data_IF_959781917977
#
_entry.id   IF_959781917977
#
_cell.length_a   1.000
_cell.length_b   1.000
_cell.length_c   1.000
_cell.angle_alpha   90.00
_cell.angle_beta   90.00
_cell.angle_gamma   90.00
#
_symmetry.space_group_name_H-M   'P 1'
#
loop_
_entity.id
_entity.type
_entity.pdbx_description
1 polymer ?
#
# COMPACT_ATOMS: atom_id res chain seq x y z
N UNK A 1 -14.28 10.73 -3.74
CA UNK A 1 -13.09 10.87 -3.04
C UNK A 1 -12.15 10.17 -4.05
N UNK A 2 -11.01 10.35 -4.55
CA UNK A 2 -9.75 9.74 -5.03
C UNK A 2 -8.92 8.91 -4.11
N UNK A 3 -9.24 7.58 -3.88
CA UNK A 3 -7.69 6.70 -3.53
C UNK A 3 -7.19 6.53 -4.41
N UNK A 4 -6.07 7.22 -4.81
CA UNK A 4 -5.06 6.85 -5.46
C UNK A 4 -3.68 7.49 -4.90
N UNK A 5 -3.15 6.90 -4.56
CA UNK A 5 -1.90 7.26 -3.57
C UNK A 5 -0.46 5.89 -3.23
N UNK A 6 0.61 6.33 -3.64
CA UNK A 6 1.79 5.46 -3.35
C UNK A 6 1.86 5.47 -1.80
N UNK A 7 2.25 3.94 -1.12
CA UNK A 7 2.13 3.75 0.06
C UNK A 7 3.49 3.35 0.34
N UNK A 8 4.58 3.37 1.22
CA UNK A 8 6.16 3.22 0.93
C UNK A 8 6.10 2.46 2.44
N UNK A 9 6.78 1.17 2.28
CA UNK A 9 7.04 0.34 3.14
C UNK A 9 8.69 0.58 3.99
N UNK A 10 9.02 1.04 4.90
CA UNK A 10 10.39 -0.29 5.80
C UNK A 10 10.05 -0.70 6.57
N UNK A 11 10.67 -1.73 6.09
CA UNK A 11 10.34 -3.44 7.08
C UNK A 11 11.51 -3.46 8.24
N UNK A 12 11.40 -3.47 9.37
CA UNK A 12 12.32 -3.64 10.69
C UNK A 12 12.11 -4.72 11.46
N UNK A 13 12.64 -5.97 11.96
CA UNK A 13 12.42 -6.94 12.55
C UNK A 13 13.05 -6.31 13.90
N UNK A 14 11.98 -7.02 14.89
CA UNK A 14 12.83 -7.39 16.31
C UNK A 14 13.20 -7.92 16.47
N UNK A 15 14.29 -8.42 16.85
CA UNK A 15 15.20 -9.58 17.29
C UNK A 15 15.05 -9.54 19.07
N UNK A 16 14.32 -9.25 19.72
CA UNK A 16 14.03 -9.31 21.05
C UNK A 16 12.68 -8.92 21.38
N UNK A 17 11.97 -10.41 21.96
CA UNK A 17 10.95 -10.50 22.59
C UNK A 17 11.16 -9.79 24.06
N UNK A 18 9.96 -9.07 24.01
CA UNK A 18 9.98 -8.14 25.44
C UNK A 18 9.48 -9.62 26.44
N UNK A 19 9.89 -9.35 27.47
CA UNK A 19 9.43 -10.24 28.30
C UNK A 19 7.44 -9.75 28.93
N UNK A 20 6.71 -11.15 28.57
CA UNK A 20 5.34 -11.02 28.31
C UNK A 20 4.54 -9.65 29.47
N UNK A 21 4.46 -8.90 28.78
CA UNK A 21 3.27 -7.77 29.43
C UNK A 21 1.94 -8.03 29.10
N UNK A 22 0.87 -8.45 29.67
CA UNK A 22 -0.44 -8.77 29.03
C UNK A 22 -0.82 -7.21 28.55
N UNK A 23 -1.05 -8.01 27.17
CA UNK A 23 -1.49 -6.58 26.78
C UNK A 23 -2.71 -5.79 27.19
N UNK A 24 -2.72 -4.55 27.44
CA UNK A 24 -3.65 -3.55 27.83
C UNK A 24 -5.02 -3.97 27.72
N UNK A 25 -5.76 -3.85 27.87
CA UNK A 25 -7.25 -4.21 27.63
C UNK A 25 -7.71 -3.06 27.05
N UNK A 26 -8.25 -3.24 25.65
CA UNK A 26 -8.34 -2.12 24.79
C UNK A 26 -10.26 -2.33 25.94
N UNK A 27 -10.46 -0.99 26.46
CA UNK A 27 -11.86 -0.77 26.69
C UNK A 27 -12.62 -0.10 25.43
N UNK A 28 -13.42 -1.04 25.48
CA UNK A 28 -14.84 -0.47 24.39
C UNK A 28 -14.52 1.10 24.76
N UNK A 29 -14.19 2.17 23.79
CA UNK A 29 -14.57 3.24 23.76
C UNK A 29 -15.98 3.33 22.80
N UNK A 30 -17.01 3.52 23.64
CA UNK A 30 -18.77 3.98 22.95
C UNK A 30 -18.88 4.29 21.53
N UNK A 31 -19.78 3.01 20.91
CA UNK A 31 -20.00 3.14 19.73
C UNK A 31 -20.41 4.82 19.58
N UNK A 32 -19.94 5.76 18.72
CA UNK A 32 -20.17 6.62 17.59
C UNK A 32 -20.58 6.23 16.50
N UNK A 33 -21.75 5.94 15.93
CA UNK A 33 -21.94 6.06 14.38
C UNK A 33 -21.62 6.96 13.97
N UNK A 34 -19.83 6.83 13.46
CA UNK A 34 -19.52 8.02 12.78
C UNK A 34 -20.33 8.26 11.21
N UNK A 35 -21.41 8.65 11.00
CA UNK A 35 -21.69 9.46 9.85
C UNK A 35 -20.28 9.55 8.99
N UNK A 36 -20.35 8.80 8.12
CA UNK A 36 -19.27 8.76 6.56
C UNK A 36 -19.19 10.33 5.61
N UNK A 37 -19.62 11.05 6.38
CA UNK A 37 -20.13 12.48 5.87
C UNK A 37 -18.64 13.70 6.33
N UNK A 38 -17.54 13.00 6.95
CA UNK A 38 -16.38 14.14 7.14
C UNK A 38 -15.89 14.53 6.07
N UNK A 39 -16.18 15.52 5.78
CA UNK A 39 -15.41 16.37 4.48
C UNK A 39 -13.93 15.42 4.50
N UNK A 40 -13.39 14.93 3.50
CA UNK A 40 -12.41 14.45 2.79
C UNK A 40 -11.18 15.04 3.09
N UNK A 41 -9.90 15.45 4.20
CA UNK A 41 -9.38 15.91 4.22
C UNK A 41 -7.67 15.30 3.38
N UNK A 42 -7.33 15.66 2.49
CA UNK A 42 -7.23 15.35 1.52
C UNK A 42 -4.72 14.73 2.62
N UNK A 43 -4.71 13.66 2.89
CA UNK A 43 -3.43 13.70 3.81
C UNK A 43 -2.13 14.31 2.90
N UNK A 44 -1.80 15.16 3.06
CA UNK A 44 -0.43 15.42 2.42
C UNK A 44 1.33 14.75 2.37
N UNK A 45 1.56 14.08 3.61
CA UNK A 45 2.11 12.96 4.18
C UNK A 45 2.03 12.74 5.47
N UNK A 46 1.80 11.36 5.76
CA UNK A 46 1.49 11.17 6.98
C UNK A 46 2.30 9.64 7.27
N UNK A 47 2.50 9.25 8.42
CA UNK A 47 4.01 8.45 8.73
C UNK A 47 2.78 8.05 9.91
N UNK A 48 2.91 6.42 9.64
CA UNK A 48 2.04 5.57 10.87
C UNK A 48 2.91 4.50 10.81
N UNK A 49 3.13 3.54 12.11
CA UNK A 49 3.48 2.48 12.42
C UNK A 49 2.53 1.24 12.36
N UNK A 50 2.52 0.32 11.66
CA UNK A 50 2.46 -1.13 12.06
C UNK A 50 2.79 -2.80 12.29
N UNK A 51 2.70 -3.64 13.27
CA UNK A 51 3.41 -4.81 13.49
C UNK A 51 2.22 -5.75 12.94
N UNK A 52 3.02 -6.74 12.23
CA UNK A 52 2.58 -7.56 11.92
C UNK A 52 3.30 -9.43 12.17
N UNK A 53 3.14 -9.87 12.36
CA UNK A 53 3.54 -11.20 12.63
C UNK A 53 3.72 -11.90 11.47
N UNK A 54 4.78 -12.47 11.16
CA UNK A 54 5.46 -13.31 10.44
C UNK A 54 6.02 -14.70 10.97
N UNK A 55 5.41 -16.04 10.81
CA UNK A 55 6.21 -17.30 11.53
C UNK A 55 6.63 -16.63 12.83
N UNK A 56 5.98 -16.17 13.72
CA UNK A 56 6.14 -16.51 14.89
C UNK A 56 6.74 -14.80 15.43
N UNK A 57 7.81 -14.03 14.33
CA UNK A 57 8.34 -12.78 14.36
C UNK A 57 7.35 -11.84 14.36
N UNK A 58 7.66 -10.82 15.52
CA UNK A 58 7.38 -9.47 14.94
C UNK A 58 8.00 -8.90 13.98
N UNK A 59 7.45 -7.95 13.23
CA UNK A 59 7.86 -7.20 11.86
C UNK A 59 6.88 -5.97 12.38
N UNK A 60 7.69 -5.05 12.46
CA UNK A 60 7.82 -3.48 12.62
C UNK A 60 7.86 -3.00 10.99
N UNK A 61 6.59 -2.69 10.97
CA UNK A 61 6.37 -1.34 9.33
C UNK A 61 6.14 -0.29 9.60
N UNK A 62 7.21 0.66 9.16
CA UNK A 62 6.82 2.07 9.00
C UNK A 62 6.02 1.95 7.44
N UNK A 63 5.18 2.26 7.71
CA UNK A 63 4.12 3.26 6.58
C UNK A 63 4.36 4.47 6.30
N UNK A 64 4.59 5.05 5.20
CA UNK A 64 4.12 6.38 4.63
C UNK A 64 3.37 6.66 3.46
N UNK A 65 1.93 7.35 4.07
CA UNK A 65 1.52 7.69 3.10
C UNK A 65 1.87 9.09 2.57
N UNK A 66 1.61 9.12 0.74
CA UNK A 66 1.61 9.97 0.07
C UNK A 66 0.63 10.68 -0.73
N UNK A 67 0.24 11.84 -0.92
CA UNK A 67 -0.61 13.20 -1.54
C UNK A 67 -0.59 12.23 -3.09
N UNK A 68 -1.68 12.04 -3.75
CA UNK A 68 -1.59 11.53 -5.10
C UNK A 68 -1.58 12.85 -5.65
N UNK A 69 -1.63 13.92 -5.57
CA UNK A 69 -2.24 15.54 -5.76
C UNK A 69 -1.09 15.74 -6.78
N UNK A 70 -1.71 16.54 -8.03
CA UNK A 70 0.18 17.37 -8.79
C UNK A 70 0.91 17.71 -8.32
N UNK A 71 0.63 18.80 -7.31
CA UNK A 71 1.10 19.84 -6.04
C UNK A 71 2.00 19.25 -5.68
N UNK A 72 2.18 17.69 -5.28
CA UNK A 72 3.13 17.66 -4.44
C UNK A 72 4.36 16.48 -4.81
N UNK A 73 3.93 16.03 -6.35
CA UNK A 73 4.97 15.46 -6.97
C UNK A 73 6.00 15.94 -7.07
N UNK A 74 6.90 16.89 -7.24
CA UNK A 74 8.31 17.27 -6.38
C UNK A 74 8.57 17.15 -5.16
N UNK A 75 7.78 16.81 -4.11
CA UNK A 75 7.86 16.08 -2.33
C UNK A 75 7.38 14.78 -2.50
N UNK A 76 6.63 14.45 -3.13
CA UNK A 76 6.59 13.09 -2.42
C UNK A 76 8.08 12.47 -2.93
N UNK A 77 8.58 12.30 -3.88
CA UNK A 77 9.84 11.71 -4.22
C UNK A 77 11.09 11.50 -3.25
N UNK A 78 10.63 12.96 -2.46
CA UNK A 78 11.72 12.90 -0.59
C UNK A 78 11.46 11.46 0.51
N UNK A 79 10.09 11.47 0.12
CA UNK A 79 10.03 9.73 1.10
C UNK A 79 10.29 9.13 0.28
N UNK A 80 10.62 7.97 -0.45
CA UNK A 80 11.30 7.21 -1.64
C UNK A 80 12.16 6.61 -0.72
N UNK A 81 13.00 7.28 -0.42
CA UNK A 81 14.44 6.92 -0.09
C UNK A 81 14.43 5.90 1.09
N UNK A 82 14.99 5.09 0.93
CA UNK A 82 15.31 4.23 1.72
C UNK A 82 14.03 3.09 1.87
N UNK A 83 12.92 3.12 0.89
CA UNK A 83 11.75 1.89 1.02
C UNK A 83 12.23 0.47 0.50
N UNK A 84 11.58 -0.27 0.99
CA UNK A 84 11.75 -1.89 1.12
C UNK A 84 10.75 -2.32 0.38
N UNK A 85 9.27 -1.66 0.25
CA UNK A 85 8.85 -1.90 -0.92
C UNK A 85 7.55 -0.66 -1.00
N UNK A 86 6.70 -0.73 -2.15
CA UNK A 86 5.86 0.59 -2.31
C UNK A 86 4.56 -0.69 -3.14
N UNK A 87 3.94 0.19 -2.47
CA UNK A 87 1.90 -0.19 -2.51
C UNK A 87 2.02 0.65 -3.16
N UNK A 88 1.39 0.86 -4.71
CA UNK A 88 0.61 1.25 -5.45
C UNK A 88 -1.33 1.37 -5.57
N UNK A 89 -2.08 2.11 -4.44
CA UNK A 89 -3.18 1.65 -4.63
C UNK A 89 -4.21 2.55 -5.47
N UNK A 90 -5.65 1.76 -6.11
CA UNK A 90 -6.05 2.40 -6.79
C UNK A 90 -7.88 2.08 -6.58
N UNK A 91 -9.12 2.73 -6.72
CA UNK A 91 -9.78 2.87 -6.13
C UNK A 91 -10.51 1.90 -7.33
N UNK A 92 -11.12 0.39 -7.54
CA UNK A 92 -11.96 -0.33 -8.41
C UNK A 92 -13.04 0.39 -9.01
N UNK A 93 -13.61 1.65 -8.26
CA UNK A 93 -14.44 1.65 -8.83
C UNK A 93 -14.32 3.60 -9.35
N UNK A 94 -13.26 3.61 -9.29
CA UNK A 94 -12.22 4.86 -10.02
C UNK A 94 -11.24 4.63 -11.52
N UNK A 95 -12.10 4.13 -12.70
CA UNK A 95 -10.99 4.02 -13.80
C UNK A 95 -9.99 5.01 -14.08
N UNK A 96 -10.17 6.14 -14.07
CA UNK A 96 -9.08 7.33 -13.78
C UNK A 96 -8.23 6.78 -12.49
N UNK A 97 -8.49 6.36 -11.36
CA UNK A 97 -7.54 5.84 -10.30
C UNK A 97 -6.44 4.55 -11.51
N UNK A 98 -6.99 3.85 -12.06
CA UNK A 98 -6.85 2.78 -12.33
C UNK A 98 -5.67 2.75 -13.47
N UNK A 99 -6.19 3.70 -14.58
CA UNK A 99 -4.97 4.25 -15.50
C UNK A 99 -3.71 5.04 -15.39
N UNK A 100 -4.30 5.95 -13.83
CA UNK A 100 -2.79 6.39 -13.37
C UNK A 100 -2.17 5.65 -12.81
N UNK A 101 -2.13 3.96 -12.94
CA UNK A 101 -1.52 3.27 -12.35
C UNK A 101 -0.06 3.42 -13.29
N UNK A 102 -0.83 3.26 -14.31
CA UNK A 102 0.60 2.86 -15.94
C UNK A 102 0.73 4.20 -16.28
N UNK A 103 0.14 5.13 -15.85
CA UNK A 103 0.54 6.72 -16.94
C UNK A 103 1.03 7.38 -15.69
N UNK A 104 1.05 7.55 -14.91
CA UNK A 104 1.60 8.32 -13.21
C UNK A 104 2.83 7.60 -13.17
N UNK A 105 1.67 6.35 -11.93
CA UNK A 105 2.79 5.88 -10.70
C UNK A 105 4.06 4.95 -10.99
N UNK A 106 3.39 4.17 -12.29
CA UNK A 106 4.69 3.19 -12.80
C UNK A 106 5.58 3.87 -13.32
N UNK A 107 5.64 4.70 -14.03
CA UNK A 107 6.69 5.32 -14.70
C UNK A 107 7.70 6.39 -13.77
N UNK A 108 6.91 7.28 -12.49
CA UNK A 108 7.23 7.97 -11.39
C UNK A 108 7.96 6.94 -10.90
N UNK A 109 7.57 5.65 -10.40
CA UNK A 109 8.24 4.46 -9.16
C UNK A 109 9.29 3.83 -10.31
N UNK A 110 9.17 3.57 -11.41
CA UNK A 110 10.64 3.10 -12.12
C UNK A 110 11.44 4.03 -12.29
N UNK A 111 11.28 5.60 -12.30
CA UNK A 111 12.54 6.16 -12.40
C UNK A 111 13.20 6.55 -10.95
N UNK A 112 12.19 6.88 -9.69
CA UNK A 112 12.70 6.99 -8.27
C UNK A 112 13.25 5.56 -7.51
N UNK A 113 12.68 4.17 -7.72
CA UNK A 113 12.73 2.87 -7.20
C UNK A 113 13.25 2.10 -7.60
N UNK A 114 14.50 2.03 -9.06
CA UNK A 114 14.12 1.22 -10.23
C UNK A 114 14.54 -0.48 -9.35
N UNK A 115 14.42 -0.84 -8.48
CA UNK A 115 15.03 -2.01 -7.62
C UNK A 115 13.74 -2.62 -6.39
N UNK A 116 13.44 -1.57 -6.17
CA UNK A 116 12.60 -1.67 -4.86
C UNK A 116 10.64 -2.49 -5.27
N UNK A 117 10.66 -3.36 -5.05
CA UNK A 117 9.28 -3.97 -5.57
C UNK A 117 8.06 -3.38 -5.10
N UNK A 118 7.16 -3.63 -5.92
CA UNK A 118 6.15 -3.35 -6.14
C UNK A 118 4.76 -3.81 -5.96
N UNK A 119 3.82 -3.91 -5.50
CA UNK A 119 2.48 -4.51 -4.86
C UNK A 119 1.36 -3.87 -5.95
N UNK A 120 0.43 -4.03 -6.49
CA UNK A 120 -0.75 -3.04 -6.76
C UNK A 120 -1.77 -3.58 -6.34
N UNK A 121 -2.34 -2.70 -5.65
CA UNK A 121 -3.44 -3.07 -4.89
C UNK A 121 -5.32 -2.44 -5.05
N UNK A 122 -5.39 -3.37 -5.71
CA UNK A 122 -7.47 -2.93 -5.85
C UNK A 122 -8.41 -2.47 -4.59
N UNK A 123 -8.55 -1.03 -4.29
CA UNK A 123 -9.19 -0.45 -2.91
C UNK A 123 -10.64 -0.78 -3.00
N UNK A 124 -10.94 -0.77 -1.98
CA UNK A 124 -12.75 -0.25 -2.12
C UNK A 124 -13.76 -1.32 -2.96
N UNK A 125 -13.25 -2.86 -2.77
CA UNK A 125 -13.83 -3.69 -3.43
C UNK A 125 -15.11 -4.15 -2.92
N UNK A 126 -15.89 -3.61 -1.88
CA UNK A 126 -17.05 -3.62 -1.59
C UNK A 126 -18.01 -2.53 -1.97
N UNK A 127 -17.40 -1.84 -2.98
CA UNK A 127 -18.25 -0.85 -3.98
C UNK A 127 -18.53 -1.61 -5.19
N UNK A 128 -17.96 -2.62 -5.19
CA UNK A 128 -17.80 -3.05 -7.19
C UNK A 128 -19.11 -3.47 -7.35
N UNK A 129 -20.29 -3.85 -5.88
CA UNK A 129 -21.66 -4.41 -5.88
C UNK A 129 -22.38 -3.82 -5.43
N UNK A 130 -22.08 -2.19 -5.02
CA UNK A 130 -22.94 -1.15 -4.84
C UNK A 130 -23.81 -0.58 -6.10
N UNK A 131 -25.13 -0.67 -6.22
CA UNK A 131 -26.24 -0.15 -6.79
C UNK A 131 -25.65 1.79 -7.03
N UNK A 132 -25.58 2.30 -6.60
CA UNK A 132 -25.58 3.35 -6.75
C UNK A 132 -23.94 3.70 -7.54
N UNK A 133 -23.29 3.58 -6.88
CA UNK A 133 -22.00 3.28 -7.55
C UNK A 133 -22.30 2.98 -9.00
N UNK A 134 -22.60 1.53 -9.33
CA UNK A 134 -22.68 0.59 -10.34
C UNK A 134 -23.47 1.82 -11.62
N UNK A 135 -25.10 2.47 -10.92
CA UNK A 135 -25.42 3.61 -11.61
C UNK A 135 -24.71 4.41 -12.47
N UNK A 136 -24.05 5.14 -11.25
CA UNK A 136 -23.23 5.99 -11.66
C UNK A 136 -22.27 6.04 -12.63
N UNK A 137 -21.75 4.99 -12.43
CA UNK A 137 -20.49 4.49 -13.54
C UNK A 137 -21.12 4.30 -14.64
N UNK A 138 -21.87 3.80 -15.20
CA UNK A 138 -23.17 3.41 -16.43
C UNK A 138 -23.24 4.71 -16.84
N UNK A 139 -23.90 5.60 -15.98
CA UNK A 139 -24.33 6.84 -16.81
C UNK A 139 -22.88 7.72 -17.61
N UNK A 140 -21.88 7.02 -16.87
CA UNK A 140 -20.69 7.72 -17.95
C UNK A 140 -19.78 6.37 -18.83
N UNK A 141 -20.63 5.34 -19.10
CA UNK A 141 -19.89 4.53 -19.86
C UNK A 141 -19.06 3.79 -19.42
N UNK A 142 -18.68 3.88 -18.41
CA UNK A 142 -17.58 2.86 -17.59
C UNK A 142 -18.63 1.89 -16.46
N UNK A 143 -17.18 1.15 -15.94
CA UNK A 143 -17.76 -0.14 -15.32
C UNK A 143 -16.86 -0.15 -14.15
N UNK A 144 -16.62 -1.18 -13.07
CA UNK A 144 -16.17 -1.17 -12.08
C UNK A 144 -14.85 -2.12 -12.22
N UNK A 145 -13.78 -1.12 -12.13
CA UNK A 145 -12.74 -2.25 -12.89
C UNK A 145 -12.65 -3.89 -12.28
N UNK A 146 -12.66 -4.69 -13.11
CA UNK A 146 -12.31 -6.55 -13.02
C UNK A 146 -11.07 -6.56 -12.42
N UNK A 147 -11.20 -8.13 -11.43
CA UNK A 147 -9.92 -8.40 -11.00
C UNK A 147 -8.89 -8.86 -11.86
N UNK A 148 -9.37 -9.16 -12.97
CA UNK A 148 -8.94 -9.80 -14.66
C UNK A 148 -7.86 -8.28 -15.07
N UNK A 149 -8.61 -6.98 -15.21
CA UNK A 149 -7.89 -6.11 -15.27
C UNK A 149 -6.62 -5.69 -14.01
N UNK A 150 -6.94 -5.55 -13.46
CA UNK A 150 -6.32 -5.52 -12.11
C UNK A 150 -5.13 -6.37 -12.54
N UNK A 151 -5.01 -7.76 -12.54
CA UNK A 151 -4.01 -8.71 -12.90
C UNK A 151 -3.06 -8.46 -14.64
N UNK A 152 -3.92 -8.01 -15.35
CA UNK A 152 -3.30 -7.30 -16.70
C UNK A 152 -2.34 -6.07 -16.39
N UNK A 153 -2.63 -5.40 -15.62
CA UNK A 153 -2.53 -4.00 -15.56
C UNK A 153 -0.75 -4.80 -14.18
N UNK A 154 -1.17 -5.24 -13.41
CA UNK A 154 0.25 -5.98 -12.53
C UNK A 154 1.22 -6.87 -13.50
N UNK A 155 1.00 -7.36 -14.75
CA UNK A 155 1.37 -8.00 -15.40
C UNK A 155 2.35 -6.88 -16.52
N UNK A 156 1.58 -5.65 -17.27
CA UNK A 156 2.29 -4.48 -17.48
C UNK A 156 3.19 -3.99 -16.50
N UNK A 157 2.99 -3.86 -15.72
CA UNK A 157 3.80 -2.74 -14.87
C UNK A 157 4.37 -3.53 -14.30
N UNK A 158 5.01 -5.05 -14.24
CA UNK A 158 6.11 -5.58 -13.45
C UNK A 158 5.90 -5.54 -11.93
N UNK A 159 4.92 -5.47 -11.85
CA UNK A 159 4.48 -5.31 -9.98
C UNK A 159 4.63 -6.76 -9.47
N UNK A 160 5.04 -7.12 -8.12
CA UNK A 160 5.24 -8.59 -8.15
C UNK A 160 3.61 -9.19 -7.99
N UNK A 161 2.82 -8.77 -7.15
CA UNK A 161 1.96 -9.11 -6.96
C UNK A 161 0.90 -8.11 -7.29
N UNK A 162 -0.85 -8.62 -7.53
CA UNK A 162 -2.05 -8.10 -7.07
C UNK A 162 -2.90 -8.33 -6.28
N UNK A 163 -3.46 -7.62 -5.04
CA UNK A 163 -4.71 -7.52 -4.16
C UNK A 163 -5.50 -6.80 -4.23
N UNK A 164 -6.71 -7.22 -3.99
CA UNK A 164 -7.85 -6.70 -3.28
C UNK A 164 -8.41 -6.40 -2.22
N UNK A 165 -8.30 -5.20 -1.55
CA UNK A 165 -9.05 -5.07 -0.45
C UNK A 165 -10.20 -4.21 -0.21
N UNK A 166 -11.37 -4.63 1.26
CA UNK A 166 -12.16 -3.22 1.52
C UNK A 166 -11.66 -3.24 3.15
N UNK A 167 -11.27 -1.57 3.21
CA UNK A 167 -10.99 -0.88 3.85
C UNK A 167 -12.30 -0.65 4.62
N UNK A 168 -13.34 -0.98 4.45
CA UNK A 168 -14.93 -0.55 5.35
C UNK A 168 -15.17 -1.69 5.97
N UNK A 169 -14.69 -2.93 5.29
CA UNK A 169 -15.21 -4.47 5.95
C UNK A 169 -14.32 -4.71 6.29
N UNK A 170 -12.61 -4.59 6.58
CA UNK A 170 -11.68 -4.87 6.95
C UNK A 170 -11.45 -6.39 6.08
N UNK A 171 -12.05 -6.54 5.19
CA UNK A 171 -11.49 -7.56 4.17
C UNK A 171 -10.00 -7.45 3.25
N UNK A 172 -9.12 -8.35 3.47
CA UNK A 172 -8.72 -8.82 3.01
C UNK A 172 -7.18 -7.71 3.21
N UNK A 173 -7.38 -6.41 4.23
CA UNK A 173 -6.64 -5.75 4.61
C UNK A 173 -4.90 -6.12 5.34
N UNK A 174 -5.48 -7.53 6.50
CA UNK A 174 -4.11 -7.97 6.78
C UNK A 174 -3.28 -8.62 5.99
N UNK A 175 -4.13 -9.32 5.15
CA UNK A 175 -3.22 -9.86 4.25
C UNK A 175 -2.53 -8.96 3.20
N UNK A 176 -2.73 -7.99 2.61
CA UNK A 176 -1.60 -6.84 2.12
C UNK A 176 -1.46 -6.40 2.59
N UNK A 177 -0.78 -6.42 4.17
CA UNK A 177 0.21 -5.88 4.82
C UNK A 177 1.05 -7.04 5.38
N UNK A 178 0.58 -8.24 5.73
CA UNK A 178 1.65 -9.81 5.67
C UNK A 178 2.05 -9.86 4.08
N UNK A 179 1.63 -9.71 3.39
CA UNK A 179 2.80 -10.10 1.97
C UNK A 179 3.30 -9.01 1.84
N UNK A 180 3.10 -7.35 2.17
CA UNK A 180 3.84 -6.25 1.89
C UNK A 180 5.28 -7.12 2.63
N UNK A 181 4.48 -6.74 3.79
CA UNK A 181 6.15 -7.44 5.25
C UNK A 181 6.96 -8.58 4.54
N UNK A 182 6.39 -9.67 3.97
CA UNK A 182 7.24 -10.42 3.39
C UNK A 182 7.87 -10.37 2.19
N UNK A 183 7.45 -9.43 1.09
CA UNK A 183 8.27 -8.90 0.08
C UNK A 183 9.46 -8.14 0.37
N UNK A 184 8.97 -6.82 1.54
CA UNK A 184 9.73 -5.51 2.11
C UNK A 184 10.93 -6.65 2.34
N UNK A 185 10.73 -7.55 3.62
CA UNK A 185 12.08 -8.25 4.15
C UNK A 185 12.63 -9.15 3.26
N UNK A 186 12.33 -9.38 2.56
CA UNK A 186 12.86 -10.09 0.63
C UNK A 186 13.92 -9.40 0.76
N UNK A 187 13.49 -7.89 0.13
CA UNK A 187 13.93 -7.47 -0.36
C UNK A 187 14.98 -6.45 0.23
N UNK A 188 15.25 -6.23 2.07
CA UNK A 188 16.14 -5.49 3.07
C UNK A 188 17.16 -6.94 2.72
N UNK A 189 16.76 -8.47 2.39
CA UNK A 189 17.84 -9.13 3.08
C UNK A 189 18.60 -9.23 2.27
N UNK A 190 18.49 -8.80 0.72
CA UNK A 190 18.93 -9.45 -1.05
C UNK A 190 20.11 -7.82 -0.45
N UNK A 191 19.58 -6.15 -0.43
CA UNK A 191 20.42 -5.28 -0.02
C UNK A 191 21.73 -5.18 0.48
N UNK A 192 21.02 -5.99 2.41
CA UNK A 192 22.55 -6.03 3.10
C UNK A 192 23.34 -7.19 2.93
N UNK A 193 22.79 -8.88 1.75
CA UNK A 193 23.64 -9.29 1.26
C UNK A 193 24.98 -8.98 -0.06
N UNK A 194 24.15 -7.98 -0.71
CA UNK A 194 24.92 -6.93 -1.76
C UNK A 194 25.74 -6.19 -0.76
N UNK A 195 25.31 -5.36 -0.02
CA UNK A 195 26.18 -4.27 0.71
C UNK A 195 27.60 -4.96 1.25
N UNK A 196 27.53 -6.37 2.03
CA UNK A 196 28.67 -7.20 2.39
C UNK A 196 28.95 -7.73 1.35
N UNK A 197 28.82 -8.35 0.58
CA UNK A 197 29.93 -8.94 -0.69
C UNK A 197 30.73 -7.73 -1.37
N UNK A 198 30.04 -6.48 -1.45
CA UNK A 198 30.66 -5.28 -2.10
C UNK A 198 32.19 -4.92 -1.01
N UNK A 199 31.94 -5.02 0.00
CA UNK A 199 32.80 -4.37 1.29
C UNK A 199 34.07 -5.57 1.14
N UNK A 200 33.48 -6.71 1.07
CA UNK A 200 34.51 -8.21 1.21
C UNK A 200 35.56 -7.85 -0.95
N UNK A 201 34.92 -7.01 -1.35
CA UNK A 201 36.06 -7.04 -2.82
C UNK A 201 37.08 -6.13 -2.42
N UNK A 202 36.99 -5.97 -1.64
CA UNK A 202 38.24 -4.32 -1.50
C UNK A 202 39.09 -4.60 -0.35
N UNK A 203 39.58 -6.02 -0.37
CA UNK A 203 39.97 -6.52 0.19
C UNK A 203 41.49 -7.42 -0.36
#
# INVERSE_FOLDING_TARGET
>A
MQVTGLLFLRAAVRTTLPPHQPSPTMEPHSQEEACVCKKYAPTVFEKFTTTVVLRGKEVKLNVYDTAGQEDYDRLRPLSYQEAHLILVCFDVTNPTSFDNVTIKWHPEVKHFCQDVPVILIGCKTDLRKDKECTRRLKTLNQAPITYTQGLAAQQTTNAELYLECSAKYQENVEDVFREAAKKALAFRRKQKDYKRKRHCAIL
#
